data_IF_303076069026
#
_entry.id   IF_303076069026
#
_cell.length_a   1.000
_cell.length_b   1.000
_cell.length_c   1.000
_cell.angle_alpha   90.00
_cell.angle_beta   90.00
_cell.angle_gamma   90.00
#
_symmetry.space_group_name_H-M   'P 1'
#
loop_
_entity.id
_entity.type
_entity.pdbx_description
1 polymer ?
#
# COMPACT_ATOMS: atom_id res chain seq x y z
N UNK A 1 64.72 2.45 7.99
CA UNK A 1 64.93 0.56 7.04
C UNK A 1 63.57 0.31 7.94
N UNK A 2 62.44 0.22 7.58
CA UNK A 2 62.05 -0.93 6.68
C UNK A 2 61.66 -1.65 7.89
N UNK A 3 60.75 -2.54 7.70
CA UNK A 3 58.92 -3.02 7.01
C UNK A 3 57.83 -3.44 8.19
N UNK A 4 56.66 -2.27 7.58
CA UNK A 4 55.46 -2.98 7.06
C UNK A 4 54.30 -4.15 8.31
N UNK A 5 53.83 -3.23 8.54
CA UNK A 5 52.68 -4.51 9.39
C UNK A 5 51.91 -3.46 9.69
N UNK A 6 50.46 -3.50 8.66
CA UNK A 6 49.61 -3.12 8.50
C UNK A 6 48.27 -3.86 8.14
N UNK A 7 47.63 -4.92 9.25
CA UNK A 7 46.69 -5.80 8.92
C UNK A 7 44.80 -5.45 8.55
N UNK A 8 44.42 -5.23 7.60
CA UNK A 8 43.28 -5.53 6.63
C UNK A 8 42.23 -6.16 7.87
N UNK A 9 41.13 -6.40 7.73
CA UNK A 9 40.30 -7.20 8.00
C UNK A 9 39.66 -7.52 6.68
N UNK A 10 39.94 -8.89 6.58
CA UNK A 10 39.22 -9.83 5.47
C UNK A 10 39.02 -11.03 6.37
N UNK A 11 37.90 -11.20 6.90
CA UNK A 11 36.74 -12.06 7.35
C UNK A 11 36.10 -12.63 5.90
N UNK A 12 37.27 -13.76 5.70
CA UNK A 12 36.52 -15.09 4.69
C UNK A 12 34.74 -15.41 5.15
N UNK A 13 33.92 -14.99 4.45
CA UNK A 13 32.38 -15.51 4.65
C UNK A 13 32.53 -16.93 3.72
N UNK A 14 32.82 -18.39 4.13
CA UNK A 14 32.71 -19.55 3.40
C UNK A 14 32.31 -20.67 4.43
N UNK A 15 31.53 -20.95 4.20
CA UNK A 15 30.69 -22.60 4.34
C UNK A 15 30.15 -22.86 6.24
N UNK A 16 29.32 -22.11 5.73
CA UNK A 16 27.73 -22.68 6.57
C UNK A 16 26.72 -22.61 6.07
N UNK A 17 26.28 -22.71 4.91
CA UNK A 17 25.08 -22.87 4.55
C UNK A 17 24.70 -24.71 4.01
N UNK A 18 24.48 -25.40 4.96
CA UNK A 18 24.43 -27.01 4.55
C UNK A 18 22.95 -26.66 3.43
N UNK A 19 23.26 -27.09 1.87
CA UNK A 19 22.72 -27.25 0.81
C UNK A 19 21.19 -28.20 1.48
N UNK A 20 20.33 -27.46 1.83
CA UNK A 20 18.85 -28.35 2.07
C UNK A 20 18.80 -28.61 0.49
N UNK A 21 18.76 -29.98 -0.03
CA UNK A 21 18.47 -30.54 -1.54
C UNK A 21 17.10 -30.91 -1.64
N UNK A 22 16.48 -29.93 -2.15
CA UNK A 22 14.95 -29.61 -2.16
C UNK A 22 14.77 -30.55 -3.88
N UNK A 23 15.04 -31.46 -4.45
CA UNK A 23 14.99 -31.96 -5.69
C UNK A 23 15.36 -33.27 -5.47
N UNK A 24 13.79 -34.07 -6.09
CA UNK A 24 14.47 -35.64 -5.92
C UNK A 24 15.23 -36.28 -7.27
N UNK A 25 15.96 -37.29 -7.23
CA UNK A 25 17.13 -37.53 -8.34
C UNK A 25 16.39 -37.65 -9.81
N UNK A 26 17.34 -37.04 -10.71
CA UNK A 26 16.81 -37.02 -11.94
C UNK A 26 16.99 -38.31 -12.75
N UNK A 27 15.79 -38.92 -13.13
CA UNK A 27 15.85 -40.20 -13.67
C UNK A 27 16.16 -39.57 -15.10
N UNK A 28 17.47 -41.08 -15.28
CA UNK A 28 18.22 -40.94 -16.43
C UNK A 28 17.94 -41.47 -17.48
N UNK A 29 16.69 -42.05 -17.46
CA UNK A 29 15.82 -43.26 -18.66
C UNK A 29 15.14 -41.80 -19.76
N UNK A 30 15.50 -40.32 -19.44
CA UNK A 30 15.23 -39.45 -20.33
C UNK A 30 15.82 -39.29 -20.93
N UNK A 31 17.29 -39.55 -20.83
CA UNK A 31 18.57 -38.91 -21.71
C UNK A 31 19.03 -40.16 -22.77
N UNK A 32 18.50 -41.47 -22.63
CA UNK A 32 18.44 -42.53 -23.05
C UNK A 32 17.09 -42.62 -23.84
N UNK A 33 16.10 -42.38 -23.71
CA UNK A 33 15.03 -42.03 -24.83
C UNK A 33 15.06 -41.02 -25.91
N UNK A 34 16.37 -40.34 -26.11
CA UNK A 34 16.39 -39.32 -26.87
C UNK A 34 17.15 -39.72 -27.99
N UNK A 35 17.17 -41.10 -28.38
CA UNK A 35 18.33 -41.69 -28.97
C UNK A 35 17.49 -42.93 -29.87
N UNK A 36 16.22 -43.21 -29.94
CA UNK A 36 15.97 -44.12 -30.65
C UNK A 36 14.62 -43.83 -31.07
N UNK A 37 13.98 -42.20 -31.60
CA UNK A 37 13.28 -41.60 -32.69
C UNK A 37 13.16 -42.43 -34.20
N UNK A 38 12.94 -43.19 -33.89
CA UNK A 38 12.51 -43.95 -36.01
C UNK A 38 12.11 -45.38 -35.82
N UNK A 39 10.72 -45.79 -35.47
CA UNK A 39 10.01 -46.20 -36.44
C UNK A 39 8.77 -46.37 -35.85
N UNK A 40 7.65 -46.28 -36.79
CA UNK A 40 6.21 -46.35 -36.75
C UNK A 40 5.22 -46.01 -36.46
N UNK A 41 4.42 -45.04 -36.42
CA UNK A 41 2.75 -45.04 -35.96
C UNK A 41 1.89 -46.63 -36.46
N UNK A 42 0.87 -46.45 -35.59
CA UNK A 42 -0.69 -46.82 -36.01
C UNK A 42 -1.19 -47.78 -35.57
N UNK A 43 -2.45 -47.72 -34.79
CA UNK A 43 -3.33 -49.21 -35.09
C UNK A 43 -4.59 -48.59 -33.74
N UNK A 44 -5.28 -48.15 -33.80
CA UNK A 44 -6.42 -47.65 -33.12
C UNK A 44 -7.71 -48.95 -33.29
N UNK A 45 -8.29 -49.25 -32.41
CA UNK A 45 -9.78 -49.81 -32.57
C UNK A 45 -10.23 -50.51 -31.01
N UNK A 46 -12.14 -49.93 -30.94
CA UNK A 46 -12.87 -50.07 -29.56
C UNK A 46 -13.48 -51.24 -29.62
N UNK A 47 -14.42 -51.17 -29.10
CA UNK A 47 -15.51 -52.05 -28.70
C UNK A 47 -15.54 -53.50 -28.27
N UNK A 48 -16.80 -53.53 -27.73
CA UNK A 48 -18.06 -53.85 -27.25
C UNK A 48 -18.17 -54.38 -26.08
N UNK A 49 -19.75 -54.01 -25.16
CA UNK A 49 -20.54 -54.59 -24.14
C UNK A 49 -21.38 -55.57 -24.47
N UNK A 50 -21.57 -57.02 -23.24
CA UNK A 50 -22.79 -56.97 -23.72
C UNK A 50 -23.25 -57.79 -22.13
N UNK A 51 -24.19 -57.65 -21.57
CA UNK A 51 -25.19 -57.98 -20.42
C UNK A 51 -25.85 -59.37 -21.03
N UNK A 52 -26.80 -60.35 -19.87
CA UNK A 52 -27.56 -61.21 -20.12
C UNK A 52 -27.63 -62.22 -19.00
N UNK A 53 -29.02 -62.00 -18.50
CA UNK A 53 -29.36 -62.71 -17.44
C UNK A 53 -29.73 -64.42 -17.79
N UNK A 54 -30.03 -65.29 -16.86
CA UNK A 54 -31.32 -65.17 -15.94
C UNK A 54 -31.00 -66.38 -15.20
N UNK A 55 -31.47 -66.64 -13.62
CA UNK A 55 -32.65 -67.52 -13.33
C UNK A 55 -31.48 -68.66 -12.67
N UNK A 56 -32.23 -68.93 -11.33
CA UNK A 56 -32.99 -69.87 -10.29
C UNK A 56 -32.38 -71.17 -9.65
N UNK A 57 -33.05 -71.71 -8.82
CA UNK A 57 -32.51 -72.48 -7.71
C UNK A 57 -33.03 -73.96 -7.53
N UNK A 58 -32.69 -75.10 -6.37
CA UNK A 58 -32.11 -74.63 -5.14
C UNK A 58 -31.10 -75.77 -4.57
N UNK A 59 -30.13 -75.49 -3.35
CA UNK A 59 -29.78 -76.23 -1.91
C UNK A 59 -29.21 -77.60 -1.98
N UNK A 60 -28.09 -77.56 -1.88
CA UNK A 60 -27.52 -78.39 -1.00
C UNK A 60 -26.29 -78.15 0.23
N UNK A 61 -26.59 -78.07 1.21
CA UNK A 61 -25.62 -77.37 2.17
C UNK A 61 -24.69 -78.67 2.32
N UNK A 62 -23.31 -77.65 2.17
CA UNK A 62 -21.87 -78.16 3.11
C UNK A 62 -20.66 -77.24 3.04
N UNK A 63 -19.77 -77.59 4.32
CA UNK A 63 -19.64 -76.83 5.37
C UNK A 63 -19.12 -75.67 5.24
N UNK A 64 -18.82 -74.50 6.10
CA UNK A 64 -18.49 -73.33 6.08
C UNK A 64 -17.08 -73.48 6.53
N UNK A 65 -15.95 -73.24 5.76
CA UNK A 65 -14.50 -73.25 5.26
C UNK A 65 -14.37 -71.94 5.45
N UNK A 66 -13.83 -71.90 7.12
CA UNK A 66 -13.18 -70.67 7.26
C UNK A 66 -12.47 -70.12 6.20
N UNK A 67 -12.76 -68.78 5.81
CA UNK A 67 -11.73 -67.91 5.48
C UNK A 67 -10.39 -67.51 6.40
N UNK A 68 -9.41 -68.06 6.01
CA UNK A 68 -8.25 -67.93 6.15
C UNK A 68 -7.97 -66.58 5.25
N UNK A 69 -8.25 -65.43 6.23
CA UNK A 69 -7.61 -64.09 5.81
C UNK A 69 -5.76 -64.29 5.51
N UNK A 70 -5.83 -64.35 4.57
CA UNK A 70 -4.41 -63.88 4.21
C UNK A 70 -4.46 -62.45 4.03
N UNK A 71 -2.89 -62.24 4.84
CA UNK A 71 -2.64 -60.93 5.16
C UNK A 71 -2.49 -60.39 4.08
N UNK A 72 -3.24 -59.37 3.81
CA UNK A 72 -3.16 -58.63 2.71
C UNK A 72 -1.93 -57.89 2.68
N UNK A 73 -1.58 -57.42 4.04
CA UNK A 73 -0.62 -56.51 4.19
C UNK A 73 0.82 -57.10 3.74
N UNK A 74 0.48 -58.40 4.32
CA UNK A 74 2.02 -59.68 4.01
C UNK A 74 2.55 -59.58 2.68
N UNK A 75 1.61 -59.87 1.99
CA UNK A 75 1.29 -59.53 0.57
C UNK A 75 2.03 -58.72 0.00
N UNK A 76 1.91 -57.33 0.43
CA UNK A 76 2.10 -55.93 -0.03
C UNK A 76 3.34 -56.05 0.53
N UNK A 77 3.92 -56.00 2.01
CA UNK A 77 5.31 -55.86 1.92
C UNK A 77 6.30 -56.84 1.22
N UNK A 78 6.39 -58.27 1.05
CA UNK A 78 6.75 -58.77 0.25
C UNK A 78 7.27 -58.37 -1.26
N UNK A 79 5.72 -57.36 -1.99
CA UNK A 79 6.20 -57.00 -3.20
C UNK A 79 7.39 -55.83 -2.94
N UNK A 80 6.95 -54.57 -1.81
CA UNK A 80 7.71 -53.58 -1.42
C UNK A 80 9.26 -54.33 -1.17
N UNK A 81 9.04 -55.16 -0.70
CA UNK A 81 10.61 -55.77 -0.74
C UNK A 81 11.39 -56.39 -2.00
N UNK A 82 10.55 -57.00 -2.50
CA UNK A 82 11.15 -57.11 -3.71
C UNK A 82 11.35 -56.23 -4.78
N UNK A 83 10.70 -55.27 -5.01
CA UNK A 83 10.22 -53.90 -5.63
C UNK A 83 11.72 -53.04 -5.03
N UNK A 84 11.86 -52.90 -3.56
CA UNK A 84 13.06 -52.52 -3.09
C UNK A 84 14.68 -52.95 -3.81
N UNK A 85 14.53 -54.13 -3.67
CA UNK A 85 15.45 -55.09 -4.13
C UNK A 85 16.18 -55.22 -5.43
N UNK A 86 14.80 -54.88 -6.07
CA UNK A 86 14.65 -54.76 -7.95
C UNK A 86 15.74 -53.40 -7.77
N UNK A 87 15.16 -52.11 -7.30
CA UNK A 87 15.59 -50.51 -7.37
C UNK A 87 17.01 -50.37 -6.65
N UNK A 88 17.82 -51.36 -5.89
CA UNK A 88 18.50 -51.33 -5.38
C UNK A 88 19.34 -52.08 -6.38
N UNK A 89 19.56 -53.13 -6.89
CA UNK A 89 20.10 -53.80 -8.11
C UNK A 89 20.55 -52.94 -9.00
N UNK A 90 19.06 -52.02 -9.43
CA UNK A 90 19.15 -50.93 -10.74
C UNK A 90 20.33 -50.03 -10.32
N UNK A 91 19.86 -49.25 -8.81
CA UNK A 91 20.83 -48.47 -8.64
C UNK A 91 22.47 -49.12 -8.49
N UNK A 92 23.32 -50.37 -8.01
CA UNK A 92 23.66 -50.53 -8.04
C UNK A 92 25.22 -50.56 -9.32
N UNK A 93 23.67 -51.41 -10.32
CA UNK A 93 24.19 -51.22 -12.13
C UNK A 93 24.59 -49.54 -12.69
N UNK A 94 23.43 -48.67 -12.65
CA UNK A 94 23.95 -47.51 -12.58
C UNK A 94 25.05 -46.70 -12.13
N UNK A 95 25.58 -47.00 -10.70
CA UNK A 95 26.68 -46.36 -9.97
C UNK A 95 28.01 -47.28 -10.76
N UNK A 96 28.15 -48.65 -10.69
CA UNK A 96 28.88 -49.38 -11.34
C UNK A 96 29.13 -48.58 -13.52
N UNK A 97 28.29 -48.29 -13.96
CA UNK A 97 28.37 -47.26 -15.38
C UNK A 97 28.93 -46.28 -15.24
N UNK A 98 28.38 -45.74 -13.93
CA UNK A 98 28.95 -44.30 -14.07
C UNK A 98 30.60 -44.40 -13.60
N UNK A 99 30.90 -45.29 -12.72
CA UNK A 99 32.41 -45.81 -12.35
C UNK A 99 33.02 -45.52 -12.94
N UNK A 100 32.45 -46.51 -14.16
CA UNK A 100 33.26 -47.10 -15.19
C UNK A 100 33.19 -45.79 -16.24
N UNK A 101 32.32 -44.85 -16.94
CA UNK A 101 31.89 -43.72 -17.62
C UNK A 101 33.51 -42.59 -16.86
N UNK A 102 33.38 -42.77 -15.74
CA UNK A 102 34.42 -41.72 -14.54
C UNK A 102 35.59 -41.99 -15.04
N UNK A 103 36.25 -43.17 -15.65
CA UNK A 103 37.68 -43.73 -15.81
C UNK A 103 38.24 -44.07 -16.75
N UNK A 104 36.84 -43.44 -18.15
CA UNK A 104 37.12 -43.22 -19.31
C UNK A 104 37.18 -42.21 -20.05
N UNK A 105 36.57 -40.80 -19.09
CA UNK A 105 36.47 -39.49 -19.72
C UNK A 105 37.28 -38.54 -19.08
N UNK A 106 37.80 -37.84 -20.64
CA UNK A 106 38.90 -36.73 -20.05
C UNK A 106 38.07 -35.62 -18.97
N UNK A 107 39.10 -34.95 -18.07
CA UNK A 107 38.37 -34.18 -17.03
C UNK A 107 37.80 -32.85 -17.63
N UNK A 108 38.13 -32.65 -19.27
CA UNK A 108 37.47 -31.28 -19.66
C UNK A 108 36.09 -32.05 -20.07
N UNK A 109 36.03 -33.26 -20.45
CA UNK A 109 34.86 -33.77 -20.99
C UNK A 109 33.64 -33.65 -19.49
N UNK A 110 34.03 -34.14 -18.51
CA UNK A 110 33.47 -34.21 -17.20
C UNK A 110 32.60 -32.72 -16.98
N UNK A 111 33.68 -31.81 -17.30
CA UNK A 111 33.60 -30.37 -16.86
C UNK A 111 31.87 -29.82 -17.63
N UNK A 112 32.06 -30.12 -19.46
CA UNK A 112 30.89 -30.38 -19.79
C UNK A 112 29.69 -30.54 -19.70
N UNK A 113 30.24 -32.03 -19.82
CA UNK A 113 28.79 -32.89 -19.38
C UNK A 113 28.12 -32.20 -17.68
N UNK A 114 28.91 -31.83 -16.80
CA UNK A 114 28.22 -31.09 -15.65
C UNK A 114 27.48 -29.55 -15.70
N UNK A 115 28.20 -28.64 -17.05
CA UNK A 115 27.53 -27.79 -17.34
C UNK A 115 26.75 -27.99 -18.09
N UNK A 116 26.39 -29.14 -18.77
CA UNK A 116 25.08 -29.40 -19.43
C UNK A 116 23.78 -30.06 -19.26
N UNK A 117 24.50 -30.94 -17.95
CA UNK A 117 23.35 -31.02 -16.88
C UNK A 117 23.07 -29.83 -15.88
N UNK A 118 23.27 -28.76 -15.98
CA UNK A 118 23.40 -27.48 -14.67
C UNK A 118 22.21 -27.25 -15.80
N UNK A 119 22.60 -26.96 -16.95
CA UNK A 119 21.80 -26.12 -18.23
C UNK A 119 20.38 -26.69 -18.52
N UNK A 120 20.66 -27.94 -18.75
CA UNK A 120 18.97 -28.77 -18.66
C UNK A 120 18.62 -28.04 -17.71
N UNK A 121 18.70 -28.48 -16.42
CA UNK A 121 17.99 -27.93 -15.10
C UNK A 121 17.49 -26.94 -15.09
N UNK A 122 17.99 -26.20 -15.28
CA UNK A 122 18.14 -24.67 -15.30
C UNK A 122 16.76 -24.28 -16.29
N UNK A 123 17.33 -25.29 -17.58
CA UNK A 123 15.77 -24.81 -18.63
C UNK A 123 14.69 -25.60 -18.04
N UNK A 124 14.86 -26.51 -17.43
CA UNK A 124 12.82 -27.38 -16.80
C UNK A 124 12.70 -26.46 -15.73
N UNK A 125 13.66 -25.87 -15.51
CA UNK A 125 12.96 -24.62 -13.67
C UNK A 125 12.55 -23.65 -14.67
N UNK A 126 12.98 -22.82 -15.68
CA UNK A 126 12.45 -21.93 -16.32
C UNK A 126 11.30 -22.03 -17.28
N UNK A 127 11.06 -23.64 -17.38
CA UNK A 127 9.72 -24.14 -18.67
C UNK A 127 8.60 -24.28 -16.94
N UNK A 128 8.96 -24.80 -15.87
CA UNK A 128 7.92 -25.11 -15.11
C UNK A 128 7.49 -23.88 -15.02
N UNK A 129 7.91 -22.78 -14.17
CA UNK A 129 7.98 -21.18 -14.31
C UNK A 129 7.13 -20.52 -14.92
N UNK A 130 7.58 -20.65 -16.33
CA UNK A 130 7.06 -20.02 -17.37
C UNK A 130 5.01 -20.67 -17.27
N UNK A 131 5.38 -22.02 -17.16
CA UNK A 131 4.02 -22.65 -17.45
C UNK A 131 3.02 -22.22 -16.16
N UNK A 132 3.56 -22.30 -15.06
CA UNK A 132 3.30 -21.70 -14.10
C UNK A 132 2.04 -20.09 -14.38
N UNK A 133 3.50 -19.10 -14.30
CA UNK A 133 3.02 -17.76 -15.10
C UNK A 133 2.20 -17.59 -15.80
N UNK A 134 2.10 -18.76 -16.69
CA UNK A 134 0.91 -18.83 -17.68
C UNK A 134 -0.18 -19.10 -17.14
N UNK A 135 -0.42 -19.89 -16.38
CA UNK A 135 -1.78 -20.18 -15.46
C UNK A 135 -2.41 -19.12 -14.90
N UNK A 136 -1.43 -18.59 -14.01
CA UNK A 136 -1.60 -17.17 -13.44
C UNK A 136 -2.38 -15.93 -13.64
N UNK A 137 -1.66 -15.87 -15.19
CA UNK A 137 -2.41 -15.02 -16.33
C UNK A 137 -2.98 -15.17 -16.51
N UNK A 138 -3.80 -16.71 -17.33
CA UNK A 138 -4.68 -17.21 -17.53
C UNK A 138 -6.30 -17.11 -16.43
N UNK A 139 -5.90 -17.22 -15.48
CA UNK A 139 -6.89 -17.13 -14.07
C UNK A 139 -6.92 -15.13 -13.93
N UNK A 140 -6.23 -14.65 -14.03
CA UNK A 140 -6.11 -12.96 -14.06
C UNK A 140 -6.95 -12.90 -14.88
N UNK A 141 -7.14 -13.16 -16.44
CA UNK A 141 -7.29 -12.86 -17.60
C UNK A 141 -8.96 -13.43 -17.28
N UNK A 142 -9.35 -14.38 -16.93
CA UNK A 142 -10.63 -14.72 -16.52
C UNK A 142 -11.52 -13.87 -15.25
N UNK A 143 -10.88 -13.69 -14.08
CA UNK A 143 -11.33 -12.67 -12.92
C UNK A 143 -11.52 -11.10 -13.92
N UNK A 144 -10.85 -10.76 -14.71
CA UNK A 144 -11.27 -9.30 -15.32
C UNK A 144 -12.30 -9.45 -16.23
N UNK A 145 -12.43 -10.29 -17.03
CA UNK A 145 -13.66 -10.78 -17.97
C UNK A 145 -14.89 -10.60 -17.02
N UNK A 146 -14.82 -11.34 -15.83
CA UNK A 146 -15.97 -12.10 -15.19
C UNK A 146 -16.36 -10.38 -14.21
N UNK A 147 -15.45 -9.35 -13.57
CA UNK A 147 -15.40 -8.35 -13.66
C UNK A 147 -16.09 -7.09 -14.76
N UNK A 148 -15.21 -7.24 -15.54
CA UNK A 148 -15.92 -6.14 -16.63
C UNK A 148 -17.20 -6.80 -17.20
N UNK A 149 -17.90 -8.21 -16.92
CA UNK A 149 -19.22 -8.39 -17.24
C UNK A 149 -20.39 -8.12 -16.03
N UNK A 150 -19.92 -7.85 -14.61
CA UNK A 150 -20.46 -7.52 -13.48
C UNK A 150 -20.78 -5.76 -13.91
N UNK A 151 -19.52 -4.61 -14.43
CA UNK A 151 -19.58 -3.54 -14.73
C UNK A 151 -20.73 -3.29 -15.72
N UNK A 152 -20.82 -4.45 -16.54
CA UNK A 152 -21.81 -4.40 -17.67
C UNK A 152 -22.86 -4.26 -17.48
N UNK A 153 -23.03 -5.08 -16.79
CA UNK A 153 -24.48 -5.63 -16.46
C UNK A 153 -25.38 -5.14 -15.14
N UNK A 154 -24.42 -4.37 -14.60
CA UNK A 154 -25.27 -3.60 -13.21
C UNK A 154 -24.98 -2.03 -13.79
N UNK A 155 -24.90 -1.13 -14.19
CA UNK A 155 -24.29 0.21 -14.61
C UNK A 155 -25.65 1.37 -14.05
N UNK A 156 -26.86 0.81 -14.01
CA UNK A 156 -27.88 1.51 -13.21
C UNK A 156 -27.50 1.71 -11.89
N UNK A 157 -27.60 0.17 -10.99
CA UNK A 157 -27.37 0.01 -9.49
C UNK A 157 -25.95 0.74 -9.13
N UNK A 158 -24.95 0.31 -9.62
CA UNK A 158 -23.58 0.95 -9.65
C UNK A 158 -23.98 2.33 -9.37
N UNK A 159 -24.13 2.99 -10.54
CA UNK A 159 -24.63 4.84 -11.09
C UNK A 159 -25.17 5.20 -9.67
N UNK A 160 -26.02 4.88 -9.42
CA UNK A 160 -27.15 5.40 -8.28
C UNK A 160 -25.99 4.88 -6.72
N UNK A 161 -25.47 4.16 -6.67
CA UNK A 161 -24.31 3.77 -5.29
C UNK A 161 -23.14 4.71 -5.56
N UNK A 162 -22.97 5.37 -6.71
CA UNK A 162 -22.06 5.63 -6.65
C UNK A 162 -22.62 7.56 -6.44
N UNK A 163 -23.82 7.64 -7.09
CA UNK A 163 -24.36 9.53 -7.30
C UNK A 163 -24.18 9.50 -5.19
N UNK A 164 -24.82 8.32 -4.34
CA UNK A 164 -24.92 8.32 -3.25
C UNK A 164 -23.23 8.47 -2.35
N UNK A 165 -22.31 8.11 -3.00
CA UNK A 165 -20.67 8.05 -2.42
C UNK A 165 -20.05 9.03 -3.40
N UNK A 166 -20.77 10.63 -4.11
CA UNK A 166 -19.79 11.52 -4.24
C UNK A 166 -19.27 12.37 -3.22
N UNK A 167 -19.53 12.12 -1.76
CA UNK A 167 -18.80 12.59 -0.90
C UNK A 167 -17.51 12.05 -0.40
N UNK A 168 -17.56 10.32 -1.76
CA UNK A 168 -15.69 9.60 -1.00
C UNK A 168 -14.75 10.36 -2.20
N UNK A 169 -15.16 11.06 -2.85
CA UNK A 169 -13.92 11.84 -4.41
C UNK A 169 -14.53 13.49 -3.56
N UNK A 170 -15.10 13.68 -2.60
CA UNK A 170 -14.94 15.12 -1.87
C UNK A 170 -15.83 15.74 -2.60
N UNK A 171 -17.13 15.49 -3.14
CA UNK A 171 -18.07 16.50 -4.01
C UNK A 171 -19.09 16.32 -3.14
N UNK A 172 -19.77 17.82 -3.01
CA UNK A 172 -21.06 18.18 -1.79
C UNK A 172 -22.16 17.94 -2.74
N UNK A 173 -23.15 17.72 -2.94
CA UNK A 173 -24.30 17.99 -3.33
C UNK A 173 -25.31 19.52 -3.05
N UNK A 174 -26.01 19.97 -4.33
CA UNK A 174 -27.17 21.08 -3.64
C UNK A 174 -28.01 20.98 -2.76
N UNK A 175 -28.45 19.35 -2.63
CA UNK A 175 -29.69 18.92 -1.54
C UNK A 175 -28.65 18.95 -0.34
N UNK A 176 -29.31 19.72 0.54
CA UNK A 176 -29.16 19.91 1.64
C UNK A 176 -28.86 19.10 3.02
N UNK A 177 -29.77 18.32 2.94
CA UNK A 177 -29.33 16.81 3.42
C UNK A 177 -28.41 15.72 3.19
N UNK A 178 -28.43 15.99 2.27
CA UNK A 178 -27.16 14.84 1.45
C UNK A 178 -25.70 15.50 1.43
N UNK A 179 -25.61 17.03 1.85
CA UNK A 179 -25.09 17.64 1.60
C UNK A 179 -24.27 17.70 3.10
N UNK A 180 -25.58 18.01 4.47
CA UNK A 180 -24.90 17.77 5.44
C UNK A 180 -24.70 15.96 5.81
N UNK A 181 -24.79 15.52 5.99
CA UNK A 181 -24.33 14.11 5.71
C UNK A 181 -23.13 13.83 5.08
N UNK A 182 -22.95 14.42 3.83
CA UNK A 182 -21.83 14.18 3.34
C UNK A 182 -20.74 14.94 3.73
N UNK A 183 -20.56 15.77 4.37
CA UNK A 183 -19.67 16.71 5.32
C UNK A 183 -19.50 16.30 6.71
N UNK A 184 -20.36 15.07 7.37
CA UNK A 184 -20.26 14.21 8.51
C UNK A 184 -19.36 13.11 7.94
N UNK A 185 -20.20 12.66 7.31
CA UNK A 185 -19.14 10.96 6.15
C UNK A 185 -17.49 11.58 6.02
N UNK A 186 -17.33 12.83 5.10
CA UNK A 186 -16.23 13.35 5.07
C UNK A 186 -15.22 12.99 5.95
N UNK A 187 -15.58 13.90 7.21
CA UNK A 187 -14.69 14.12 8.23
C UNK A 187 -14.58 12.80 9.22
N UNK A 188 -15.65 11.73 9.12
CA UNK A 188 -15.94 10.25 9.63
C UNK A 188 -14.11 9.72 9.42
N UNK A 189 -14.35 9.77 7.49
CA UNK A 189 -13.78 8.70 7.53
C UNK A 189 -11.84 9.69 7.50
N UNK A 190 -11.92 10.94 7.59
CA UNK A 190 -10.36 11.11 7.99
C UNK A 190 -10.01 10.52 9.44
N UNK A 191 -11.02 10.95 10.06
CA UNK A 191 -11.15 10.48 12.17
C UNK A 191 -10.06 8.55 11.92
N UNK A 192 -11.20 7.77 10.83
CA UNK A 192 -10.77 6.64 10.52
C UNK A 192 -9.21 6.27 10.40
N UNK A 193 -8.32 7.33 9.45
CA UNK A 193 -7.42 6.94 8.78
C UNK A 193 -6.03 7.67 9.93
N UNK A 194 -6.24 8.54 10.92
CA UNK A 194 -5.38 8.80 11.80
C UNK A 194 -5.17 7.75 12.44
N UNK A 195 -5.20 6.80 13.05
CA UNK A 195 -4.41 5.75 13.92
C UNK A 195 -3.43 5.00 12.39
N UNK A 196 -3.69 4.78 11.85
CA UNK A 196 -3.20 4.16 10.63
C UNK A 196 -2.27 5.34 10.69
N UNK A 197 -1.96 6.28 10.35
CA UNK A 197 -1.30 7.12 9.50
C UNK A 197 -0.36 7.85 10.69
N UNK A 198 -0.81 7.92 12.16
CA UNK A 198 0.23 7.91 12.74
C UNK A 198 1.32 6.83 13.07
N UNK A 199 0.93 5.59 12.66
CA UNK A 199 1.40 4.35 12.78
C UNK A 199 2.68 4.34 11.67
N UNK A 200 2.01 4.61 10.57
CA UNK A 200 3.08 4.99 9.20
C UNK A 200 4.07 5.95 9.38
N UNK A 201 3.50 6.86 9.87
CA UNK A 201 4.70 8.53 10.20
C UNK A 201 5.64 8.29 11.16
N UNK A 202 5.02 7.07 12.05
CA UNK A 202 6.22 6.92 13.49
C UNK A 202 5.84 7.85 14.66
N UNK A 203 4.73 8.45 14.49
CA UNK A 203 4.46 9.83 15.17
C UNK A 203 3.64 8.72 16.06
N UNK A 204 2.79 7.47 16.94
CA UNK A 204 2.41 7.06 17.39
C UNK A 204 2.78 6.85 18.97
N UNK A 205 4.56 6.95 19.43
CA UNK A 205 5.34 6.49 20.26
C UNK A 205 5.87 7.93 20.55
N UNK A 206 6.03 8.83 19.40
CA UNK A 206 7.03 10.19 19.73
C UNK A 206 6.27 10.78 20.49
N UNK A 207 7.17 11.09 21.38
CA UNK A 207 6.75 12.21 22.41
C UNK A 207 7.96 13.64 22.34
N UNK A 208 9.01 13.10 21.49
CA UNK A 208 9.88 14.80 21.85
C UNK A 208 9.64 15.23 20.61
N UNK A 209 10.04 16.65 21.27
CA UNK A 209 9.70 17.90 20.22
C UNK A 209 10.19 17.64 18.97
N UNK A 210 9.61 17.70 17.80
CA UNK A 210 10.33 17.40 16.36
C UNK A 210 9.30 17.86 15.03
N UNK A 211 9.52 18.44 14.37
CA UNK A 211 8.84 19.35 12.93
C UNK A 211 9.91 18.97 12.04
N UNK A 212 8.90 17.94 10.89
CA UNK A 212 9.51 17.72 9.42
C UNK A 212 8.65 18.14 8.09
N UNK A 213 9.07 18.09 7.45
CA UNK A 213 8.53 18.77 6.50
C UNK A 213 8.59 17.61 5.11
N UNK A 214 8.19 17.24 4.34
CA UNK A 214 8.59 16.16 3.33
C UNK A 214 7.59 16.19 2.22
N UNK A 215 8.10 15.39 0.91
CA UNK A 215 7.60 15.58 -0.39
C UNK A 215 7.11 14.34 -1.24
N UNK A 216 6.59 14.11 -1.78
CA UNK A 216 6.25 12.63 -1.99
C UNK A 216 5.12 12.56 -3.82
N UNK A 217 5.72 12.03 -4.29
CA UNK A 217 4.61 11.84 -5.58
C UNK A 217 4.19 10.59 -5.44
N UNK A 218 2.63 10.65 -5.99
CA UNK A 218 1.56 9.57 -6.23
C UNK A 218 2.44 8.63 -6.90
N UNK A 219 1.55 7.38 -7.37
CA UNK A 219 1.80 6.11 -8.45
C UNK A 219 1.64 7.05 -9.62
N UNK A 220 0.46 7.88 -10.01
CA UNK A 220 0.03 9.03 -11.24
C UNK A 220 0.84 9.98 -11.44
N UNK A 221 2.04 10.24 -10.56
CA UNK A 221 2.85 11.57 -10.87
C UNK A 221 2.35 12.56 -10.02
N UNK A 222 1.28 12.54 -9.18
CA UNK A 222 0.94 13.90 -8.49
C UNK A 222 2.04 13.93 -7.59
N UNK A 223 2.22 15.10 -7.28
CA UNK A 223 3.46 15.59 -6.45
C UNK A 223 2.55 16.25 -4.70
N UNK A 224 3.06 16.07 -4.42
CA UNK A 224 2.68 16.27 -2.59
C UNK A 224 3.71 16.60 -1.65
N UNK A 225 3.17 17.59 -0.72
CA UNK A 225 3.71 17.82 0.64
C UNK A 225 3.31 17.41 1.95
N UNK A 226 3.91 16.81 3.11
CA UNK A 226 3.45 16.58 3.81
C UNK A 226 4.28 17.25 4.70
N UNK A 227 3.51 17.81 6.25
CA UNK A 227 4.03 18.62 7.17
C UNK A 227 4.08 17.78 8.70
N UNK A 228 4.76 17.00 9.51
CA UNK A 228 4.57 16.75 10.59
C UNK A 228 5.07 17.53 12.06
N UNK A 229 4.45 17.19 12.83
CA UNK A 229 4.75 17.64 14.24
C UNK A 229 4.12 17.47 15.21
N UNK A 230 4.63 16.59 16.45
CA UNK A 230 5.31 16.63 17.81
C UNK A 230 5.76 17.42 18.65
N UNK A 231 4.90 18.16 19.87
CA UNK A 231 5.29 18.80 20.80
C UNK A 231 4.55 18.59 22.18
N UNK A 232 5.28 19.22 23.09
CA UNK A 232 4.38 19.71 24.44
C UNK A 232 4.25 21.25 24.53
N UNK A 233 3.23 21.09 25.01
CA UNK A 233 2.43 22.37 25.16
C UNK A 233 2.09 22.51 26.83
N UNK A 234 2.46 23.74 27.45
CA UNK A 234 1.98 23.64 29.05
C UNK A 234 1.02 24.51 29.13
N UNK A 235 -0.38 23.57 28.59
CA UNK A 235 -1.47 24.07 29.01
C UNK A 235 -2.78 23.31 29.14
N UNK A 236 -3.96 24.03 29.09
CA UNK A 236 -4.86 22.63 29.70
C UNK A 236 -5.16 22.13 28.41
N UNK A 237 -6.18 20.60 28.04
CA UNK A 237 -6.32 20.36 26.73
C UNK A 237 -7.73 21.44 26.11
N UNK A 238 -8.64 21.92 26.95
CA UNK A 238 -9.49 22.80 26.50
C UNK A 238 -8.94 24.25 25.56
N UNK A 239 -7.78 24.97 26.33
CA UNK A 239 -6.99 25.67 26.26
C UNK A 239 -6.00 25.55 24.19
N UNK A 240 -5.53 24.82 24.90
CA UNK A 240 -5.10 23.86 23.35
C UNK A 240 -5.52 23.43 22.70
N UNK A 241 -7.19 23.30 22.21
CA UNK A 241 -8.04 22.92 21.09
C UNK A 241 -8.66 23.97 20.94
N UNK A 242 -9.03 25.06 21.58
CA UNK A 242 -9.46 26.44 21.36
C UNK A 242 -8.17 27.08 20.44
N UNK A 243 -6.76 27.14 20.77
CA UNK A 243 -5.63 27.77 20.12
C UNK A 243 -5.47 26.99 19.23
N UNK A 244 -5.88 25.67 18.59
CA UNK A 244 -5.90 24.66 17.26
C UNK A 244 -6.32 24.67 16.51
N UNK A 245 -7.75 25.18 17.23
CA UNK A 245 -9.57 25.53 16.40
C UNK A 245 -8.94 27.33 15.79
N UNK A 246 -8.75 28.22 16.35
CA UNK A 246 -7.70 29.41 16.06
C UNK A 246 -7.12 29.47 15.14
N UNK A 247 -6.63 28.59 15.29
CA UNK A 247 -4.92 28.69 14.49
C UNK A 247 -5.54 28.09 13.24
N UNK A 248 -6.38 26.75 12.85
CA UNK A 248 -6.66 26.37 11.38
C UNK A 248 -7.50 27.37 11.05
N UNK A 249 -8.23 28.19 11.65
CA UNK A 249 -9.51 29.45 11.12
C UNK A 249 -8.83 30.21 10.79
N UNK A 250 -7.28 30.82 11.41
CA UNK A 250 -6.85 32.32 10.92
C UNK A 250 -6.02 31.80 9.99
N UNK A 251 -5.36 30.90 10.21
CA UNK A 251 -3.79 30.18 9.09
C UNK A 251 -4.67 29.78 7.73
N UNK A 252 -6.02 30.48 7.53
CA UNK A 252 -6.74 29.85 6.44
C UNK A 252 -7.27 31.42 6.20
N UNK A 253 -7.56 32.21 7.24
CA UNK A 253 -8.80 33.18 7.08
C UNK A 253 -7.71 34.73 6.39
N UNK A 254 -6.41 34.67 6.68
CA UNK A 254 -5.61 36.00 6.67
C UNK A 254 -4.25 35.77 5.39
N UNK A 255 -4.62 36.50 4.15
CA UNK A 255 -3.60 36.59 3.59
C UNK A 255 -2.13 37.69 4.28
N UNK A 256 -1.03 37.01 3.87
CA UNK A 256 0.19 37.51 4.98
C UNK A 256 0.45 39.17 4.57
N UNK A 257 0.04 39.47 2.87
CA UNK A 257 0.34 40.53 2.26
C UNK A 257 -1.34 41.34 2.15
N UNK A 258 -0.96 42.65 2.39
CA UNK A 258 -1.87 43.63 2.02
C UNK A 258 -2.57 43.53 0.77
N UNK A 259 -1.66 43.29 -0.16
CA UNK A 259 -1.58 43.16 -1.53
C UNK A 259 -2.75 42.00 -2.37
N UNK A 260 -3.62 40.96 -1.64
CA UNK A 260 -4.41 39.98 -1.83
C UNK A 260 -5.66 40.38 -1.26
N UNK A 261 -6.68 40.07 -2.32
CA UNK A 261 -8.19 40.16 -1.91
C UNK A 261 -8.96 39.17 -1.43
N UNK A 262 -9.25 38.56 -0.60
CA UNK A 262 -9.74 37.76 0.26
C UNK A 262 -11.24 37.71 0.64
N UNK A 263 -11.86 36.81 -0.03
CA UNK A 263 -13.23 36.66 0.54
C UNK A 263 -13.48 35.40 1.07
N UNK A 264 -14.24 35.58 2.74
CA UNK A 264 -13.76 34.25 3.67
C UNK A 264 -15.27 34.54 4.22
N UNK A 265 -16.15 33.07 3.88
CA UNK A 265 -17.59 32.48 4.95
C UNK A 265 -16.99 31.13 6.03
N UNK A 266 -17.54 31.32 6.46
CA UNK A 266 -17.65 30.31 7.76
C UNK A 266 -19.29 29.91 8.06
N UNK A 267 -19.26 28.77 7.94
CA UNK A 267 -20.97 27.89 8.22
C UNK A 267 -20.59 27.23 9.46
N UNK A 268 -21.30 27.58 10.22
CA UNK A 268 -21.85 26.24 11.75
C UNK A 268 -22.59 25.45 11.57
N UNK A 269 -21.93 24.23 11.50
CA UNK A 269 -23.03 23.11 11.24
C UNK A 269 -23.28 22.21 12.36
N UNK A 270 -22.89 22.15 13.26
CA UNK A 270 -22.89 21.94 14.90
C UNK A 270 -21.79 22.71 15.73
N UNK A 271 -22.00 21.91 17.46
CA UNK A 271 -20.88 22.23 18.30
C UNK A 271 -19.33 21.99 17.72
N UNK A 272 -19.25 20.90 16.74
CA UNK A 272 -18.32 19.92 17.05
C UNK A 272 -17.38 20.16 15.00
N UNK A 273 -18.59 21.18 14.42
CA UNK A 273 -18.39 20.76 12.89
C UNK A 273 -18.21 22.48 12.61
N UNK A 274 -17.39 22.41 11.76
CA UNK A 274 -17.68 23.96 10.91
C UNK A 274 -16.77 24.14 9.39
N UNK A 275 -17.67 24.40 8.12
CA UNK A 275 -17.83 24.28 7.19
C UNK A 275 -17.29 26.15 6.68
N UNK A 276 -16.20 25.87 6.01
CA UNK A 276 -15.27 27.54 5.88
C UNK A 276 -14.90 27.21 3.83
N UNK A 277 -15.14 28.22 3.62
CA UNK A 277 -14.94 28.94 2.16
C UNK A 277 -14.00 29.98 1.92
N UNK A 278 -13.25 30.20 0.99
CA UNK A 278 -12.00 30.95 1.22
C UNK A 278 -12.03 31.46 -0.23
N UNK A 279 -11.47 32.40 -1.03
CA UNK A 279 -10.85 32.48 -2.27
C UNK A 279 -10.71 33.85 -2.29
N UNK A 280 -9.23 33.67 -2.67
CA UNK A 280 -8.15 34.77 -2.82
C UNK A 280 -7.63 35.15 -4.01
N UNK A 281 -7.66 36.62 -4.93
CA UNK A 281 -7.03 37.11 -5.82
C UNK A 281 -6.27 38.14 -5.57
N UNK A 282 -4.99 38.20 -6.61
CA UNK A 282 -4.80 39.72 -7.06
C UNK A 282 -5.46 41.27 -7.52
N UNK A 283 -6.11 41.99 -6.97
CA UNK A 283 -6.47 42.99 -7.38
C UNK A 283 -6.52 43.65 -9.14
N UNK A 284 -5.74 42.95 -9.52
CA UNK A 284 -5.07 43.52 -10.69
C UNK A 284 -4.71 42.05 -11.47
N UNK A 285 -5.50 40.97 -10.87
CA UNK A 285 -5.10 39.50 -10.86
C UNK A 285 -6.22 38.94 -11.95
N UNK A 286 -5.82 37.96 -12.71
CA UNK A 286 -7.30 37.43 -12.97
C UNK A 286 -7.11 35.49 -12.81
N UNK A 287 -6.13 35.23 -12.17
CA UNK A 287 -5.74 34.19 -11.08
C UNK A 287 -6.42 34.05 -9.93
N UNK A 288 -7.32 33.32 -10.16
CA UNK A 288 -8.21 32.72 -8.90
C UNK A 288 -7.75 31.89 -7.78
N UNK A 289 -7.24 31.56 -6.25
CA UNK A 289 -7.33 30.42 -5.76
C UNK A 289 -8.38 30.31 -4.82
N UNK A 290 -9.19 29.27 -4.61
CA UNK A 290 -10.31 28.81 -4.08
C UNK A 290 -10.26 27.63 -2.87
N UNK A 291 -10.64 27.34 -1.82
CA UNK A 291 -10.69 26.17 -0.77
C UNK A 291 -11.98 26.41 -0.39
N UNK A 292 -12.29 24.95 -0.34
CA UNK A 292 -13.58 24.68 0.93
C UNK A 292 -12.68 24.17 1.82
N UNK A 293 -13.10 23.98 3.15
CA UNK A 293 -12.77 23.06 4.68
C UNK A 293 -13.77 22.70 5.05
N UNK A 294 -13.62 22.12 5.30
CA UNK A 294 -14.93 20.88 6.40
C UNK A 294 -13.61 20.94 7.62
N UNK A 295 -13.90 21.34 9.08
CA UNK A 295 -13.31 21.21 10.35
C UNK A 295 -14.22 20.53 11.07
N UNK A 296 -13.64 19.00 12.13
CA UNK A 296 -14.59 18.60 13.12
C UNK A 296 -13.47 18.09 14.12
N UNK A 297 -14.19 18.59 15.27
CA UNK A 297 -13.51 17.99 16.42
C UNK A 297 -14.03 16.62 17.38
N UNK A 298 -13.60 15.96 17.45
CA UNK A 298 -14.50 14.63 18.57
C UNK A 298 -13.13 14.49 19.78
N UNK A 299 -14.43 14.19 20.88
CA UNK A 299 -13.60 13.78 22.12
C UNK A 299 -13.69 12.09 22.16
N UNK A 300 -11.88 11.63 21.90
CA UNK A 300 -11.51 10.12 21.98
C UNK A 300 -12.17 9.39 23.02
N UNK A 301 -12.09 9.64 24.34
CA UNK A 301 -12.52 9.23 25.73
C UNK A 301 -13.08 9.78 26.58
N UNK A 302 -13.67 8.86 27.24
CA UNK A 302 -14.54 9.50 28.33
C UNK A 302 -14.38 10.61 28.87
N UNK A 303 -13.40 10.68 29.39
CA UNK A 303 -12.55 11.45 30.42
C UNK A 303 -12.39 12.96 30.05
N UNK A 304 -12.33 13.00 28.27
CA UNK A 304 -11.92 14.61 27.53
C UNK A 304 -10.55 14.60 27.65
N UNK A 305 -9.91 13.88 28.03
CA UNK A 305 -8.39 13.87 27.79
C UNK A 305 -7.64 13.40 26.44
N UNK A 306 -8.27 13.22 25.30
CA UNK A 306 -7.65 13.10 24.11
C UNK A 306 -8.81 13.70 23.27
N UNK A 307 -8.41 14.80 22.86
CA UNK A 307 -8.98 15.41 21.28
C UNK A 307 -8.48 15.63 20.41
N UNK A 308 -9.54 14.98 19.11
CA UNK A 308 -8.94 14.88 17.96
C UNK A 308 -9.38 15.98 17.34
N UNK A 309 -8.98 16.54 16.25
CA UNK A 309 -9.44 17.53 15.17
C UNK A 309 -8.80 16.93 13.68
N UNK A 310 -10.00 16.72 12.74
CA UNK A 310 -9.33 16.92 11.84
C UNK A 310 -9.98 18.00 10.67
N UNK A 311 -9.28 17.82 9.31
CA UNK A 311 -9.60 18.97 8.32
C UNK A 311 -9.40 17.98 6.87
N UNK A 312 -10.42 18.64 5.92
CA UNK A 312 -10.46 17.73 4.89
C UNK A 312 -11.03 18.88 3.67
N UNK A 313 -10.63 19.23 2.53
CA UNK A 313 -11.26 20.27 1.46
C UNK A 313 -11.51 19.51 0.63
N UNK A 314 -12.62 19.85 0.25
CA UNK A 314 -13.93 19.70 -0.77
C UNK A 314 -13.56 20.03 -2.05
N UNK A 315 -13.63 19.13 -3.59
CA UNK A 315 -12.88 19.49 -4.58
C UNK A 315 -14.28 20.40 -5.13
N UNK A 316 -15.66 19.07 -5.20
CA UNK A 316 -16.47 20.00 -5.89
C UNK A 316 -17.70 20.50 -5.01
N UNK A 317 -18.60 21.57 -5.62
CA UNK A 317 -19.35 22.00 -4.46
C UNK A 317 -20.67 22.16 -5.21
N UNK A 318 -22.38 21.33 -5.53
CA UNK A 318 -22.82 22.07 -6.50
C UNK A 318 -24.07 22.99 -6.15
N UNK A 319 -23.86 22.65 -4.48
CA UNK A 319 -25.00 23.94 -3.93
C UNK A 319 -23.93 25.38 -4.27
N UNK A 320 -22.41 25.33 -4.31
CA UNK A 320 -21.91 26.63 -4.11
C UNK A 320 -20.58 26.53 -5.21
N UNK A 321 -20.95 26.15 -6.30
CA UNK A 321 -19.53 25.87 -7.71
C UNK A 321 -18.59 26.78 -7.35
N UNK A 322 -17.56 26.22 -7.28
CA UNK A 322 -15.91 27.03 -7.73
C UNK A 322 -16.07 27.55 -8.58
N UNK A 323 -15.18 28.42 -8.89
CA UNK A 323 -14.98 29.36 -10.73
C UNK A 323 -14.21 27.92 -11.16
N UNK A 324 -14.64 27.63 -12.23
CA UNK A 324 -13.89 26.92 -13.36
C UNK A 324 -12.48 27.66 -13.78
N UNK A 325 -11.96 28.77 -13.75
CA UNK A 325 -10.98 29.13 -13.99
C UNK A 325 -10.26 29.16 -12.66
N UNK A 326 -10.64 28.81 -11.56
CA UNK A 326 -9.83 28.86 -10.37
C UNK A 326 -9.00 27.38 -9.82
N UNK A 327 -7.91 28.10 -9.08
CA UNK A 327 -7.17 27.09 -8.45
C UNK A 327 -7.46 26.47 -7.31
N UNK A 328 -8.37 25.07 -7.20
CA UNK A 328 -9.05 24.31 -6.10
C UNK A 328 -8.09 23.72 -4.98
N UNK A 329 -7.75 24.11 -3.64
CA UNK A 329 -6.55 23.54 -2.91
C UNK A 329 -7.49 22.29 -2.32
N UNK A 330 -6.24 21.27 -2.55
CA UNK A 330 -6.40 19.54 -2.24
C UNK A 330 -5.67 19.70 -1.13
N UNK A 331 -6.06 19.37 0.24
CA UNK A 331 -5.57 19.36 1.34
C UNK A 331 -6.26 18.57 2.47
N UNK A 332 -5.47 17.70 3.29
CA UNK A 332 -6.07 17.18 4.73
C UNK A 332 -5.54 17.20 5.83
N UNK A 333 -5.44 16.60 7.13
CA UNK A 333 -4.26 16.14 7.98
C UNK A 333 -5.60 16.49 8.96
N UNK A 334 -4.96 16.38 10.60
CA UNK A 334 -5.31 16.30 11.60
C UNK A 334 -4.59 16.55 12.87
N UNK A 335 -4.94 16.77 13.86
CA UNK A 335 -4.24 17.14 15.24
C UNK A 335 -4.91 16.43 16.07
N UNK A 336 -4.07 15.58 16.80
CA UNK A 336 -4.21 14.88 18.47
C UNK A 336 -3.51 15.68 19.45
N UNK A 337 -4.26 16.19 20.59
CA UNK A 337 -4.19 16.59 21.28
C UNK A 337 -4.84 15.60 22.54
N UNK A 338 -3.32 15.75 23.24
CA UNK A 338 -3.23 14.25 24.30
C UNK A 338 -3.03 15.13 25.60
N UNK A 339 -3.66 14.76 26.49
CA UNK A 339 -3.31 15.39 28.16
C UNK A 339 -2.17 14.47 28.48
N UNK A 340 -1.18 14.66 29.20
CA UNK A 340 -0.25 14.25 30.13
C UNK A 340 0.01 14.31 31.14
N UNK A 341 -0.78 13.06 31.56
CA UNK A 341 -0.56 12.58 33.25
C UNK A 341 0.69 12.12 33.57
N UNK A 342 1.45 13.34 34.14
CA UNK A 342 2.23 13.11 34.82
C UNK A 342 3.20 12.89 36.02
N UNK A 343 1.64 12.71 37.09
CA UNK A 343 1.08 12.24 38.29
C UNK A 343 2.09 13.43 39.36
N UNK A 344 2.18 14.45 38.85
CA UNK A 344 2.74 15.46 39.47
C UNK A 344 1.54 16.95 39.95
N UNK A 345 1.90 17.39 40.69
CA UNK A 345 0.91 18.63 41.08
C UNK A 345 1.64 19.83 40.02
N UNK A 346 2.30 19.79 38.91
CA UNK A 346 2.76 20.67 37.66
C UNK A 346 1.43 21.29 36.83
N UNK A 347 1.47 21.90 36.25
CA UNK A 347 0.54 22.80 35.77
C UNK A 347 0.36 21.74 34.28
N UNK A 348 -0.65 21.44 33.65
CA UNK A 348 -1.65 20.85 33.24
C UNK A 348 -0.73 20.66 31.83
N UNK A 349 -0.33 19.82 30.82
CA UNK A 349 0.32 19.53 29.35
C UNK A 349 -0.05 18.38 28.86
N UNK A 350 -0.07 19.04 27.57
CA UNK A 350 -0.66 18.35 26.24
C UNK A 350 0.57 18.37 25.49
N UNK A 351 0.57 17.18 25.15
CA UNK A 351 1.17 16.22 23.65
C UNK A 351 0.31 16.63 22.56
N UNK A 352 0.67 17.21 21.54
CA UNK A 352 0.07 17.82 20.72
C UNK A 352 0.71 17.46 19.33
N UNK A 353 0.29 16.46 18.57
CA UNK A 353 0.29 15.98 17.32
C UNK A 353 -0.31 16.18 16.10
N UNK A 354 0.47 16.72 15.27
CA UNK A 354 -0.37 17.24 13.73
C UNK A 354 0.08 16.54 12.70
N UNK A 355 -0.53 16.35 11.60
CA UNK A 355 0.05 16.26 9.88
C UNK A 355 -1.13 16.77 9.48
N UNK A 356 -0.02 17.35 8.25
CA UNK A 356 -0.78 17.74 7.07
C UNK A 356 -0.23 17.10 6.00
N UNK A 357 -1.11 16.91 4.89
CA UNK A 357 -1.00 16.60 3.40
C UNK A 357 -1.56 17.66 2.72
N UNK A 358 -0.68 18.16 1.33
CA UNK A 358 -1.34 19.01 0.41
C UNK A 358 -0.59 18.42 -0.96
N UNK A 359 -1.49 18.46 -2.05
CA UNK A 359 -1.41 18.30 -2.94
C UNK A 359 -0.87 19.42 -3.84
N UNK A 360 0.38 19.52 -4.59
CA UNK A 360 0.55 20.36 -5.65
C UNK A 360 0.20 20.68 -6.40
N UNK A 361 -0.53 22.00 -6.29
CA UNK A 361 -1.06 22.51 -7.41
C UNK A 361 -0.18 22.76 -8.45
N UNK A 362 -0.49 22.50 -9.29
CA UNK A 362 0.30 22.66 -10.96
C UNK A 362 -0.38 24.02 -11.64
N UNK A 363 0.54 25.04 -11.19
CA UNK A 363 0.09 26.02 -12.14
C UNK A 363 0.15 25.75 -14.07
N UNK A 364 -0.99 26.43 -14.74
CA UNK A 364 -1.29 26.27 -16.07
C UNK A 364 0.09 27.03 -16.76
N UNK A 365 0.43 26.89 -17.45
CA UNK A 365 1.43 27.32 -18.31
C UNK A 365 1.68 28.87 -18.44
N UNK A 366 0.03 29.08 -18.74
CA UNK A 366 -0.31 30.29 -19.48
C UNK A 366 -0.25 31.82 -17.70
N UNK A 367 -0.84 31.33 -16.56
CA UNK A 367 -0.75 31.83 -15.34
C UNK A 367 0.15 31.89 -14.37
N UNK A 368 1.50 30.54 -14.82
CA UNK A 368 2.43 30.02 -13.73
C UNK A 368 3.00 31.59 -13.09
N UNK A 369 3.33 32.13 -13.37
CA UNK A 369 3.62 33.44 -12.64
C UNK A 369 3.42 34.46 -12.24
N UNK A 370 1.59 34.48 -12.57
CA UNK A 370 1.14 35.01 -11.57
C UNK A 370 0.15 34.20 -10.28
N UNK A 371 -0.19 32.91 -10.66
CA UNK A 371 -0.04 32.03 -9.75
C UNK A 371 1.05 31.76 -8.78
N UNK A 372 2.17 31.46 -9.05
CA UNK A 372 3.07 31.46 -7.88
C UNK A 372 3.25 33.24 -7.03
N UNK A 373 3.33 34.30 -8.05
CA UNK A 373 3.01 35.76 -7.20
C UNK A 373 1.96 35.66 -6.25
N UNK A 374 0.71 35.27 -6.64
CA UNK A 374 -0.29 34.71 -5.67
C UNK A 374 -0.18 34.04 -4.36
N UNK A 375 0.19 32.96 -4.43
CA UNK A 375 0.57 32.18 -3.18
C UNK A 375 1.69 32.19 -2.44
N UNK A 376 2.96 33.18 -3.10
CA UNK A 376 3.73 33.75 -2.41
C UNK A 376 2.82 35.02 -1.51
N UNK A 377 2.36 35.81 -1.79
CA UNK A 377 2.04 36.69 -1.46
C UNK A 377 0.82 36.36 -0.03
N UNK A 378 0.50 35.19 -0.61
CA UNK A 378 -0.62 33.97 0.29
C UNK A 378 0.26 33.77 1.90
N UNK A 379 1.41 33.42 1.63
CA UNK A 379 2.24 32.68 2.62
C UNK A 379 3.40 32.86 2.70
N UNK A 380 4.20 33.89 2.16
CA UNK A 380 5.48 34.00 2.30
C UNK A 380 5.66 35.53 2.60
N UNK A 381 6.40 35.84 3.55
CA UNK A 381 6.27 37.56 3.56
C UNK A 381 7.23 37.91 2.57
N UNK A 382 7.31 39.25 2.42
CA UNK A 382 8.08 40.33 1.27
C UNK A 382 9.44 39.95 1.23
N UNK A 383 9.95 39.70 2.78
CA UNK A 383 11.44 39.47 2.16
C UNK A 383 11.90 38.46 2.20
N UNK A 384 11.22 37.12 2.16
CA UNK A 384 11.05 35.33 1.81
C UNK A 384 11.18 35.21 0.08
N UNK A 385 10.81 35.91 -1.10
CA UNK A 385 10.46 35.88 -2.26
C UNK A 385 12.01 35.91 -2.68
N UNK A 386 12.78 34.31 -2.09
CA UNK A 386 14.01 33.93 -2.93
C UNK A 386 13.57 34.06 -4.49
N UNK A 387 14.29 33.78 -4.93
CA UNK A 387 14.54 33.54 -7.10
C UNK A 387 14.51 32.20 -7.13
N UNK A 388 13.74 31.44 -6.77
CA UNK A 388 13.40 29.99 -6.95
C UNK A 388 13.29 29.49 -8.24
N UNK A 389 14.33 28.53 -8.70
CA UNK A 389 14.66 28.22 -10.21
C UNK A 389 13.17 27.05 -10.49
N UNK A 390 12.55 26.69 -10.15
CA UNK A 390 11.77 25.82 -10.64
C UNK A 390 10.10 26.21 -9.35
N UNK A 391 8.49 26.44 -10.64
CA UNK A 391 7.92 26.52 -10.02
C UNK A 391 7.27 25.17 -8.65
N UNK A 392 7.67 24.19 -9.11
CA UNK A 392 7.53 22.88 -7.79
C UNK A 392 8.19 23.25 -6.71
N UNK A 393 9.49 23.99 -6.62
CA UNK A 393 10.41 24.24 -5.46
C UNK A 393 9.56 25.22 -5.12
N UNK A 394 9.28 26.46 -5.33
CA UNK A 394 8.66 27.22 -4.88
C UNK A 394 7.26 27.24 -4.01
N UNK A 395 6.97 26.19 -4.50
CA UNK A 395 5.46 25.67 -4.01
C UNK A 395 5.51 24.79 -3.00
N UNK A 396 6.62 24.58 -2.56
CA UNK A 396 7.55 23.99 -1.57
C UNK A 396 7.83 24.47 -0.76
N UNK A 397 8.59 25.43 -1.09
CA UNK A 397 9.19 26.71 0.12
C UNK A 397 7.77 27.25 1.07
N UNK A 398 6.72 27.53 -0.18
CA UNK A 398 5.07 28.46 0.75
C UNK A 398 4.78 27.02 1.59
N UNK A 399 4.45 25.75 1.20
CA UNK A 399 4.23 25.06 2.20
C UNK A 399 4.93 24.83 3.43
N UNK A 400 6.45 24.99 3.21
CA UNK A 400 6.87 24.52 4.86
C UNK A 400 7.03 26.08 5.19
N UNK A 401 7.06 27.25 4.45
CA UNK A 401 7.02 28.38 5.33
C UNK A 401 5.42 28.36 6.11
N UNK A 402 4.57 28.23 5.45
CA UNK A 402 3.42 27.80 5.79
C UNK A 402 2.94 27.64 6.93
N UNK A 403 3.10 25.87 7.13
CA UNK A 403 3.24 24.71 7.92
C UNK A 403 4.02 25.12 9.40
N UNK A 404 5.86 26.29 9.01
CA UNK A 404 6.54 26.83 10.30
C UNK A 404 4.94 27.84 10.80
N UNK A 405 4.90 28.63 9.88
CA UNK A 405 3.97 29.93 10.27
C UNK A 405 2.73 28.98 11.28
N UNK A 406 2.25 28.06 10.82
CA UNK A 406 1.17 27.69 12.26
C UNK A 406 1.81 27.12 13.22
N UNK A 407 3.04 26.28 13.17
CA UNK A 407 3.31 26.09 14.58
C UNK A 407 3.46 27.15 15.37
N UNK A 408 3.96 28.45 14.66
CA UNK A 408 4.28 30.12 15.60
C UNK A 408 2.86 30.32 16.18
N UNK A 409 2.03 30.77 14.80
CA UNK A 409 0.47 31.08 15.16
C UNK A 409 -0.03 30.12 16.46
N UNK A 410 0.22 28.81 16.36
CA UNK A 410 -0.92 27.61 17.49
C UNK A 410 -0.02 28.49 18.87
N UNK A 411 1.55 28.25 18.79
CA UNK A 411 1.91 28.34 20.18
C UNK A 411 1.45 29.80 21.01
N UNK A 412 1.36 30.94 19.87
CA UNK A 412 0.66 31.93 20.58
C UNK A 412 -0.43 32.20 21.02
N UNK A 413 -1.55 31.28 19.84
CA UNK A 413 -2.54 31.23 20.84
C UNK A 413 -3.04 30.33 21.96
N UNK A 414 -1.80 29.46 22.40
CA UNK A 414 -1.89 28.99 23.44
C UNK A 414 -1.55 29.86 24.64
N UNK A 415 -0.49 30.46 24.28
CA UNK A 415 0.42 31.64 25.34
C UNK A 415 -0.37 32.79 25.59
N UNK A 416 -1.70 33.03 25.05
CA UNK A 416 -2.16 34.22 25.10
C UNK A 416 -3.60 33.81 25.60
N UNK A 417 -3.42 32.37 25.59
CA UNK A 417 -5.12 31.89 26.29
C UNK A 417 -4.87 30.97 27.36
N UNK A 418 -3.63 31.07 27.81
CA UNK A 418 -3.04 30.34 29.59
C UNK A 418 -2.61 31.53 30.32
#
# INVERSE_FOLDING_TARGET
MAESGMGPWAVDLDDAVGEFDFLPPVDEALLESSLDESRSEGGDSLDDASEGGESGPPLAQCPVRRRKRVNTRQVEMLSLHEDKAELERQLAELERRREGRLQTLSVSALKWEQIARTQLQLKLKAIRENASLRATIAEQSTLQRELEEIVLKKPRLMMLKMEDNEWRVLKLSADGEKRLNAIHAIADRQFETIDSEMLVLGLMETTDDFLCTRTGATSDGVIYAEGMRCTLVHASVATAVDAAWKTLLHAHVQPKTSSVLGAFKSYTIDDDTTYTRMAFRNPHGNVKAEMSMIMKKQVVDDNGRVIRIVFRTILDDEGQPFDPNSYVSDQYGWMQLEEVDDGSMTAASVHVKTYVRSTMMQPKEEDADEFLRLMGALHLDERNVSSVGSPAEFMLQVFDTAFRSFDVLFRQFVNTSA
#
